data_IF_750729612401
#
_entry.id   IF_750729612401
#
_cell.length_a   1.000
_cell.length_b   1.000
_cell.length_c   1.000
_cell.angle_alpha   90.00
_cell.angle_beta   90.00
_cell.angle_gamma   90.00
#
_symmetry.space_group_name_H-M   'P 1'
#
loop_
_entity.id
_entity.type
_entity.pdbx_description
1 polymer ?
#
# COMPACT_ATOMS: atom_id res chain seq x y z
N UNK A 1 30.62 23.59 -9.31
CA UNK A 1 31.15 23.20 -7.95
C UNK A 1 29.28 24.08 -6.88
N UNK A 2 28.12 24.08 -7.02
CA UNK A 2 27.31 24.88 -6.78
C UNK A 2 26.35 24.07 -5.69
N UNK A 3 26.50 22.77 -5.42
CA UNK A 3 25.67 22.21 -4.97
C UNK A 3 26.08 21.68 -3.71
N UNK A 4 27.56 22.21 -3.34
CA UNK A 4 27.94 22.04 -1.43
C UNK A 4 27.68 22.73 -0.68
N UNK A 5 26.97 24.14 -0.94
CA UNK A 5 26.62 24.81 0.05
C UNK A 5 25.22 24.98 0.71
N UNK A 6 24.14 23.82 0.21
CA UNK A 6 23.05 23.91 0.80
C UNK A 6 22.78 22.40 0.62
N UNK A 7 23.85 21.73 1.23
CA UNK A 7 22.96 20.16 1.50
C UNK A 7 22.29 20.44 2.68
N UNK A 8 20.72 19.78 2.46
CA UNK A 8 20.30 19.64 3.69
C UNK A 8 20.61 18.19 4.00
N UNK A 9 21.06 18.48 5.46
CA UNK A 9 21.93 17.21 6.28
C UNK A 9 20.73 15.81 7.08
N UNK A 10 20.62 15.25 6.28
CA UNK A 10 19.77 14.28 6.94
C UNK A 10 20.72 13.52 8.34
N UNK A 11 19.62 13.13 9.29
CA UNK A 11 19.90 12.92 9.66
C UNK A 11 20.08 11.27 9.95
N UNK A 12 20.97 10.36 10.32
CA UNK A 12 20.39 9.14 9.93
C UNK A 12 20.63 8.52 11.80
N UNK A 13 21.13 8.70 12.59
CA UNK A 13 20.84 8.00 13.75
C UNK A 13 21.42 9.07 14.60
N UNK A 14 20.57 8.98 15.92
CA UNK A 14 21.44 9.45 17.30
C UNK A 14 21.83 8.53 18.12
N UNK A 15 23.20 8.79 18.79
CA UNK A 15 23.36 8.22 19.76
C UNK A 15 23.49 8.40 20.92
N UNK A 16 23.26 7.96 22.73
CA UNK A 16 22.92 8.70 23.44
C UNK A 16 24.17 7.74 24.49
N UNK A 17 25.49 8.69 24.96
CA UNK A 17 26.75 8.27 25.63
C UNK A 17 26.62 8.52 27.05
N UNK A 18 27.22 7.66 28.00
CA UNK A 18 26.89 7.53 29.10
C UNK A 18 25.39 7.49 29.76
N UNK A 19 24.78 6.19 30.02
CA UNK A 19 23.39 6.10 29.49
C UNK A 19 23.56 5.63 31.27
N UNK A 20 22.95 6.85 32.52
CA UNK A 20 22.61 6.41 33.71
C UNK A 20 21.37 7.11 34.25
N UNK A 21 20.89 6.23 35.07
CA UNK A 21 19.81 7.01 35.87
C UNK A 21 20.16 8.12 36.81
N UNK A 22 20.99 7.74 37.15
CA UNK A 22 21.86 8.71 38.66
C UNK A 22 22.79 9.52 37.92
N UNK A 23 23.29 11.02 38.18
CA UNK A 23 23.78 11.72 37.51
C UNK A 23 25.59 11.54 38.22
N UNK A 24 25.77 10.66 38.97
CA UNK A 24 27.14 10.16 39.54
C UNK A 24 27.27 8.87 39.51
N UNK A 25 28.14 9.10 37.66
CA UNK A 25 28.98 7.94 37.47
C UNK A 25 29.94 7.14 38.10
N UNK A 26 30.19 7.40 39.34
CA UNK A 26 31.26 7.00 40.09
C UNK A 26 30.65 5.80 41.43
N UNK A 27 29.38 5.98 41.27
CA UNK A 27 29.16 4.26 41.82
C UNK A 27 28.80 3.10 40.84
N UNK A 28 29.83 2.18 41.39
CA UNK A 28 30.32 0.85 41.39
C UNK A 28 28.96 0.18 41.52
N UNK A 29 27.81 0.59 40.31
CA UNK A 29 26.69 -0.42 40.66
C UNK A 29 26.77 -1.17 39.29
N UNK A 30 27.33 -2.43 39.76
CA UNK A 30 26.92 -3.79 39.27
C UNK A 30 25.62 -4.27 39.38
N UNK A 31 24.86 -3.80 38.46
CA UNK A 31 23.50 -3.96 38.16
C UNK A 31 22.98 -4.38 36.58
N UNK A 32 23.25 -5.32 36.75
CA UNK A 32 22.32 -6.16 35.30
C UNK A 32 21.41 -5.45 34.22
N UNK A 33 20.84 -4.32 34.70
CA UNK A 33 19.55 -3.95 34.36
C UNK A 33 19.78 -2.37 33.21
N UNK A 34 20.75 -2.87 31.56
CA UNK A 34 19.64 -1.77 31.13
C UNK A 34 18.67 -1.32 30.91
N UNK A 35 18.10 -0.17 31.21
CA UNK A 35 16.81 0.40 31.43
C UNK A 35 16.10 0.61 30.19
N UNK A 36 14.94 0.32 29.90
CA UNK A 36 14.29 0.30 28.61
C UNK A 36 14.06 2.10 28.63
N UNK A 37 14.75 2.33 27.45
CA UNK A 37 14.74 4.07 27.03
C UNK A 37 14.03 4.47 25.58
N UNK A 38 13.12 5.35 25.93
CA UNK A 38 12.47 6.13 24.40
C UNK A 38 13.95 7.21 24.56
N UNK A 39 13.55 7.25 23.67
CA UNK A 39 14.02 8.58 22.86
C UNK A 39 12.90 9.40 22.62
N UNK A 40 12.68 10.81 22.65
CA UNK A 40 11.76 11.18 22.41
C UNK A 40 12.14 12.75 21.85
N UNK A 41 12.00 12.92 20.66
CA UNK A 41 12.36 14.09 19.48
C UNK A 41 10.72 15.51 19.76
N UNK A 42 11.36 16.46 19.98
CA UNK A 42 10.14 17.16 19.67
C UNK A 42 10.17 18.50 19.13
N UNK A 43 9.12 19.04 18.60
CA UNK A 43 9.38 20.49 18.16
C UNK A 43 9.99 21.68 19.46
N UNK A 44 10.23 23.14 18.92
CA UNK A 44 10.15 24.07 19.99
C UNK A 44 8.70 24.06 20.85
N UNK A 45 7.41 23.86 19.89
CA UNK A 45 5.94 24.09 20.25
C UNK A 45 5.64 23.00 21.20
N UNK A 46 6.54 21.86 21.58
CA UNK A 46 6.20 20.47 22.40
C UNK A 46 5.70 19.56 21.43
N UNK A 47 5.48 19.19 20.15
CA UNK A 47 4.82 18.38 18.98
C UNK A 47 5.94 17.47 19.22
N UNK A 48 5.37 15.91 19.60
CA UNK A 48 6.15 15.28 19.19
C UNK A 48 6.22 14.42 17.53
N UNK A 49 7.56 14.59 17.44
CA UNK A 49 8.16 14.27 16.19
C UNK A 49 8.26 13.00 15.95
N UNK A 50 9.36 12.55 16.90
CA UNK A 50 9.42 11.14 16.85
C UNK A 50 9.69 10.65 17.97
N UNK A 51 9.35 9.63 18.18
CA UNK A 51 9.61 8.28 19.47
C UNK A 51 10.44 6.88 19.64
N UNK A 52 11.36 6.74 19.59
CA UNK A 52 11.81 5.83 19.54
C UNK A 52 12.64 4.93 20.24
N UNK A 53 12.11 3.31 20.38
CA UNK A 53 12.72 2.88 22.18
C UNK A 53 14.02 2.16 21.36
N UNK A 54 14.65 1.95 22.96
CA UNK A 54 15.83 1.45 22.28
C UNK A 54 15.69 -0.08 22.75
N UNK A 55 16.81 -1.00 21.90
CA UNK A 55 16.62 -2.35 22.35
C UNK A 55 16.84 -2.86 23.35
N UNK A 56 16.25 -3.77 24.00
CA UNK A 56 16.65 -4.13 24.78
C UNK A 56 18.15 -5.42 24.65
N UNK A 57 19.74 -5.03 25.17
CA UNK A 57 20.82 -6.13 25.43
C UNK A 57 22.05 -4.98 25.02
N UNK A 58 21.58 -3.40 24.29
CA UNK A 58 23.47 -2.81 24.26
C UNK A 58 23.85 -2.79 25.44
N UNK A 59 25.17 -2.82 25.28
CA UNK A 59 26.22 -2.68 26.37
C UNK A 59 26.44 -1.34 26.76
N UNK A 60 26.47 -1.43 28.35
CA UNK A 60 26.68 -0.32 28.80
C UNK A 60 27.93 0.43 28.31
N UNK A 61 27.79 1.75 27.10
CA UNK A 61 28.08 2.89 26.98
C UNK A 61 27.70 3.78 26.11
N UNK A 62 27.19 3.19 24.72
CA UNK A 62 26.45 3.61 24.18
C UNK A 62 25.08 3.18 23.46
N UNK A 63 24.10 3.84 22.98
CA UNK A 63 22.83 3.55 22.66
C UNK A 63 22.56 4.12 21.14
N UNK A 64 22.77 3.43 20.66
CA UNK A 64 22.08 4.09 18.96
C UNK A 64 21.05 3.76 18.56
N UNK A 65 20.37 4.62 18.32
CA UNK A 65 19.28 4.70 17.37
C UNK A 65 19.05 4.84 15.79
N UNK A 66 18.84 3.60 15.16
CA UNK A 66 18.95 3.95 13.60
C UNK A 66 18.02 4.56 12.74
N UNK A 67 16.65 4.17 13.22
CA UNK A 67 15.76 4.38 12.70
C UNK A 67 14.53 5.79 12.64
N UNK A 68 15.46 6.94 12.28
CA UNK A 68 14.92 8.05 12.44
C UNK A 68 14.62 8.39 11.28
N UNK A 69 13.02 8.64 11.58
CA UNK A 69 12.42 8.52 9.96
C UNK A 69 12.77 10.44 9.25
N UNK A 70 12.60 10.61 8.44
CA UNK A 70 13.06 12.05 7.24
C UNK A 70 12.18 12.92 8.61
N UNK A 71 12.68 14.06 9.01
CA UNK A 71 11.89 14.80 9.25
C UNK A 71 11.13 15.85 8.02
N UNK A 72 10.11 15.98 8.00
CA UNK A 72 9.80 16.51 6.97
C UNK A 72 9.30 17.81 7.14
N UNK A 73 9.82 18.75 8.12
CA UNK A 73 10.18 20.07 8.70
C UNK A 73 11.41 20.30 8.44
N UNK A 74 11.92 21.66 7.94
CA UNK A 74 12.74 22.68 8.43
C UNK A 74 13.16 23.18 9.46
N UNK A 75 12.91 22.47 9.91
CA UNK A 75 13.40 23.07 11.68
C UNK A 75 14.61 23.38 11.86
N UNK A 76 15.30 24.63 12.96
CA UNK A 76 16.54 24.61 12.78
C UNK A 76 16.41 24.46 14.52
N UNK A 77 15.76 24.46 15.43
CA UNK A 77 15.88 23.78 16.68
C UNK A 77 14.75 22.22 17.02
N UNK A 78 15.32 21.55 17.59
CA UNK A 78 14.48 20.68 18.13
C UNK A 78 15.18 20.38 19.60
N UNK A 79 13.70 19.43 20.18
CA UNK A 79 14.21 19.28 21.85
C UNK A 79 14.15 17.85 21.84
N UNK A 80 15.41 17.32 22.47
CA UNK A 80 15.53 15.44 22.67
C UNK A 80 15.18 15.05 23.93
N UNK A 81 14.49 14.44 23.95
CA UNK A 81 13.86 13.80 25.79
C UNK A 81 14.74 12.67 25.46
N UNK A 82 15.34 12.35 26.83
CA UNK A 82 15.40 10.55 27.00
C UNK A 82 14.56 10.40 28.09
N UNK A 83 13.88 9.34 28.14
CA UNK A 83 12.72 8.77 29.05
C UNK A 83 13.41 7.42 29.15
N UNK A 84 13.39 7.20 30.58
CA UNK A 84 13.75 5.74 30.89
C UNK A 84 12.84 4.91 31.79
N UNK A 85 12.38 4.18 32.04
CA UNK A 85 11.70 2.92 32.95
C UNK A 85 12.76 2.94 34.38
N UNK A 86 11.95 3.00 35.52
CA UNK A 86 13.01 3.02 36.71
C UNK A 86 12.61 1.10 36.57
N UNK A 87 13.65 0.63 36.87
CA UNK A 87 13.91 -0.64 37.35
C UNK A 87 12.61 -0.67 38.55
N UNK A 88 11.84 -1.71 38.66
CA UNK A 88 10.90 -1.91 40.07
C UNK A 88 11.79 -2.39 41.32
N UNK A 89 12.72 -2.49 41.61
CA UNK A 89 13.96 -2.86 42.21
C UNK A 89 14.41 -1.67 43.24
N UNK A 90 14.58 -0.18 42.04
CA UNK A 90 14.45 0.63 42.85
C UNK A 90 13.37 1.67 43.30
N UNK A 91 12.33 1.10 43.12
CA UNK A 91 11.18 1.84 43.68
C UNK A 91 10.89 1.30 45.04
N UNK A 92 11.07 2.28 45.93
CA UNK A 92 10.86 1.98 47.82
C UNK A 92 9.89 1.52 48.25
N UNK A 93 8.55 1.87 47.18
CA UNK A 93 7.14 1.30 47.47
C UNK A 93 6.66 -0.12 46.32
N UNK A 94 6.38 -1.00 46.56
CA UNK A 94 6.02 -2.60 46.05
C UNK A 94 4.78 -2.45 45.47
N UNK A 95 3.93 -1.33 45.56
CA UNK A 95 2.56 -1.51 45.48
C UNK A 95 1.88 -0.41 43.86
N UNK A 96 2.89 -0.28 42.93
CA UNK A 96 2.53 -0.14 41.59
C UNK A 96 2.76 -1.02 40.81
N UNK A 97 1.52 -1.69 39.95
CA UNK A 97 1.58 -2.64 39.40
C UNK A 97 1.93 -2.22 37.85
N UNK A 98 1.91 -1.12 37.89
CA UNK A 98 2.11 -0.16 36.34
C UNK A 98 3.83 0.31 36.52
N UNK A 99 4.56 -0.01 35.34
CA UNK A 99 6.03 0.41 34.59
C UNK A 99 6.15 1.95 35.37
N UNK A 100 7.03 2.24 36.13
CA UNK A 100 7.41 4.04 36.14
C UNK A 100 8.16 4.67 35.55
N UNK A 101 7.74 5.31 34.77
CA UNK A 101 8.49 6.12 33.78
C UNK A 101 9.28 7.56 34.18
N UNK A 102 10.38 8.17 33.62
CA UNK A 102 10.84 9.52 34.26
C UNK A 102 11.85 9.79 33.48
N UNK A 103 11.61 11.27 33.02
CA UNK A 103 12.67 11.63 32.14
C UNK A 103 14.17 11.43 32.72
N UNK A 104 14.95 11.58 32.16
CA UNK A 104 16.69 11.38 32.57
C UNK A 104 16.96 12.51 31.93
N UNK A 105 16.95 13.56 30.98
CA UNK A 105 17.86 14.14 30.48
C UNK A 105 16.62 14.62 29.52
N UNK A 106 17.41 16.43 29.19
CA UNK A 106 16.32 17.08 28.37
C UNK A 106 17.45 18.04 27.57
N UNK A 107 17.34 18.11 26.67
CA UNK A 107 18.35 19.03 25.79
C UNK A 107 17.65 19.69 24.38
N UNK A 108 17.88 20.90 24.74
CA UNK A 108 17.74 21.64 23.62
C UNK A 108 18.92 22.15 22.47
N UNK A 109 18.36 21.56 21.29
CA UNK A 109 19.58 21.36 20.29
C UNK A 109 19.31 22.24 19.44
N UNK A 110 20.21 23.18 19.04
CA UNK A 110 20.19 24.35 17.78
C UNK A 110 20.72 23.86 16.64
N UNK A 111 19.86 23.04 15.81
CA UNK A 111 21.01 22.40 14.30
C UNK A 111 22.16 23.68 13.68
N UNK A 112 21.44 24.69 13.80
CA UNK A 112 22.76 26.12 13.33
C UNK A 112 23.94 25.92 14.16
N UNK A 113 23.66 25.68 15.16
CA UNK A 113 24.99 25.97 16.13
C UNK A 113 26.04 24.50 16.27
N UNK A 114 25.96 23.44 16.00
CA UNK A 114 25.98 22.29 15.90
C UNK A 114 27.85 22.37 15.96
N UNK A 115 28.61 21.70 16.93
CA UNK A 115 29.64 21.45 17.01
C UNK A 115 30.54 20.06 15.92
N UNK A 116 31.49 20.18 14.94
CA UNK A 116 31.65 18.43 14.60
C UNK A 116 32.34 18.12 16.14
N UNK A 117 32.20 16.51 16.47
CA UNK A 117 32.72 15.72 16.52
C UNK A 117 33.88 15.15 16.13
N UNK A 118 35.03 16.12 16.19
CA UNK A 118 36.45 14.87 15.37
C UNK A 118 37.01 13.81 15.89
N UNK A 119 36.81 12.36 15.40
CA UNK A 119 37.11 11.20 16.58
C UNK A 119 38.08 10.40 15.27
N UNK A 120 38.87 9.87 15.26
CA UNK A 120 40.02 9.11 14.52
C UNK A 120 39.44 7.64 14.89
N UNK A 121 39.07 7.49 15.70
CA UNK A 121 38.63 6.27 15.87
C UNK A 121 36.77 5.96 16.81
N UNK A 122 36.23 5.20 16.27
CA UNK A 122 34.48 5.23 16.58
C UNK A 122 34.42 4.47 18.41
N UNK A 123 35.01 4.04 18.36
CA UNK A 123 35.28 3.23 19.47
C UNK A 123 35.51 3.62 21.22
N UNK A 124 36.23 5.31 21.03
CA UNK A 124 36.79 6.05 22.36
C UNK A 124 36.11 7.65 22.37
N UNK A 125 35.31 7.67 21.67
CA UNK A 125 34.26 8.54 22.37
C UNK A 125 34.11 8.97 23.93
N UNK A 126 34.45 9.84 24.70
CA UNK A 126 34.30 9.86 26.06
C UNK A 126 33.74 11.29 26.00
N UNK A 127 32.64 11.77 26.36
CA UNK A 127 32.25 13.25 26.84
C UNK A 127 32.95 13.28 28.15
N UNK A 128 32.88 14.44 28.12
CA UNK A 128 33.51 15.28 29.91
C UNK A 128 33.03 14.60 30.93
N UNK A 129 34.05 14.34 31.98
CA UNK A 129 34.05 13.48 33.08
C UNK A 129 32.19 13.50 33.98
N UNK A 130 31.61 14.24 33.69
CA UNK A 130 30.57 14.74 34.29
C UNK A 130 29.57 14.70 33.86
N UNK A 131 29.21 14.23 32.19
CA UNK A 131 28.09 14.58 31.65
C UNK A 131 27.83 13.18 31.20
N UNK A 132 26.50 12.63 32.05
CA UNK A 132 25.31 11.48 31.59
C UNK A 132 24.35 11.74 30.83
N UNK A 133 24.31 10.77 30.09
CA UNK A 133 22.99 11.12 29.03
C UNK A 133 22.75 11.54 27.86
N UNK A 134 24.27 11.71 27.42
CA UNK A 134 24.60 12.59 26.18
C UNK A 134 24.06 12.35 24.83
N UNK A 135 23.42 13.33 24.07
CA UNK A 135 22.73 12.78 22.53
C UNK A 135 24.49 13.33 21.70
N UNK A 136 24.31 12.86 20.37
CA UNK A 136 25.51 12.44 19.53
C UNK A 136 24.25 12.30 18.41
N UNK A 137 24.59 13.54 17.47
CA UNK A 137 23.85 13.32 16.05
C UNK A 137 24.52 12.95 14.51
N UNK A 138 24.38 12.13 14.24
CA UNK A 138 24.97 11.31 13.30
C UNK A 138 24.37 11.67 11.55
N UNK A 139 25.02 12.43 11.09
CA UNK A 139 24.73 12.88 9.93
C UNK A 139 25.36 12.18 8.80
N UNK A 140 25.03 12.15 7.13
CA UNK A 140 26.10 11.96 6.35
C UNK A 140 26.94 12.65 6.38
N UNK A 141 27.64 13.51 6.56
CA UNK A 141 29.15 13.96 6.56
C UNK A 141 29.75 14.29 8.37
N UNK A 142 29.59 13.47 9.08
CA UNK A 142 29.83 13.19 10.14
C UNK A 142 29.29 13.45 11.48
N UNK A 143 30.09 13.43 12.83
CA UNK A 143 29.38 13.12 13.92
C UNK A 143 29.30 14.68 14.61
N UNK A 144 28.27 15.26 14.85
CA UNK A 144 27.66 16.54 15.30
C UNK A 144 27.21 16.32 16.72
N UNK A 145 27.65 17.11 17.80
CA UNK A 145 26.96 17.16 19.00
C UNK A 145 26.65 18.91 19.80
N UNK A 146 26.10 18.99 20.75
CA UNK A 146 26.08 20.07 21.17
C UNK A 146 27.53 21.00 21.63
N UNK A 147 27.67 22.40 21.42
CA UNK A 147 28.64 22.77 21.94
C UNK A 147 28.95 22.81 23.76
N UNK A 148 30.19 22.56 23.91
CA UNK A 148 30.79 22.07 24.93
C UNK A 148 30.50 20.94 25.88
N UNK A 149 29.53 19.79 25.40
CA UNK A 149 29.72 18.46 25.55
C UNK A 149 31.09 17.17 25.55
N UNK A 150 32.02 18.28 24.70
CA UNK A 150 33.15 17.32 24.35
C UNK A 150 34.13 18.29 24.53
N UNK A 151 35.39 17.47 24.97
CA UNK A 151 36.45 18.47 25.05
C UNK A 151 37.37 18.58 23.52
N UNK A 152 37.23 20.36 23.33
CA UNK A 152 38.06 20.05 21.61
C UNK A 152 38.93 20.73 22.12
N UNK A 153 40.64 20.05 21.22
CA UNK A 153 41.51 21.34 21.11
C UNK A 153 42.33 20.51 20.07
N UNK A 154 43.40 21.12 19.67
CA UNK A 154 43.42 23.27 19.09
C UNK A 154 42.82 23.72 17.84
N UNK A 155 42.41 25.20 17.76
CA UNK A 155 43.21 26.07 17.20
C UNK A 155 43.49 25.57 15.18
N UNK A 156 42.24 24.92 14.51
CA UNK A 156 42.52 25.68 13.40
C UNK A 156 41.32 26.19 12.70
N UNK A 157 41.86 27.44 11.87
CA UNK A 157 41.66 28.91 11.44
C UNK A 157 40.16 28.41 10.60
N UNK A 158 39.00 28.50 11.25
CA UNK A 158 37.75 27.98 10.38
C UNK A 158 37.08 29.48 10.27
N UNK A 159 37.40 29.94 9.22
CA UNK A 159 37.05 31.66 8.60
C UNK A 159 35.62 31.80 9.64
N UNK A 160 35.11 33.03 10.01
CA UNK A 160 33.68 32.66 10.48
C UNK A 160 32.82 33.08 8.81
N UNK A 161 32.60 31.61 8.72
CA UNK A 161 31.19 31.35 7.66
C UNK A 161 30.24 32.41 8.18
N UNK A 162 30.43 33.68 7.34
CA UNK A 162 29.43 34.56 7.29
C UNK A 162 28.23 34.13 7.14
N UNK A 163 27.24 34.62 7.82
CA UNK A 163 25.63 33.83 7.98
C UNK A 163 24.97 34.71 6.69
N UNK A 164 25.42 34.67 5.59
CA UNK A 164 24.48 34.84 4.59
C UNK A 164 23.02 34.08 5.01
N UNK A 165 22.37 35.19 4.78
CA UNK A 165 20.54 35.23 4.89
C UNK A 165 20.06 34.08 3.92
N UNK A 166 20.19 33.09 4.54
CA UNK A 166 19.96 32.10 3.60
C UNK A 166 18.18 31.82 3.50
N UNK A 167 17.69 33.20 2.85
CA UNK A 167 16.34 33.08 2.21
C UNK A 167 16.33 33.63 0.42
N UNK A 168 16.16 33.00 -0.26
CA UNK A 168 15.99 33.27 -1.58
C UNK A 168 14.60 32.76 -1.87
N UNK A 169 14.52 33.87 -2.67
CA UNK A 169 12.87 33.77 -3.28
C UNK A 169 12.38 32.33 -3.64
N UNK A 170 13.28 31.82 -4.53
CA UNK A 170 13.04 30.34 -4.97
C UNK A 170 12.85 29.39 -4.09
N UNK A 171 13.58 29.39 -3.35
CA UNK A 171 13.54 28.36 -1.79
C UNK A 171 11.83 28.90 -1.01
N UNK A 172 11.69 29.89 -0.88
CA UNK A 172 10.14 30.17 0.00
C UNK A 172 9.01 29.64 -1.32
N UNK A 173 9.13 29.60 -2.49
CA UNK A 173 8.32 29.48 -3.70
C UNK A 173 8.50 27.86 -3.52
N UNK A 174 9.32 27.42 -3.39
CA UNK A 174 9.39 25.96 -3.64
C UNK A 174 8.93 25.28 -2.05
N UNK A 175 8.77 25.83 -1.06
CA UNK A 175 8.52 26.24 0.38
C UNK A 175 6.65 26.05 0.64
N UNK A 176 6.19 26.96 -0.90
CA UNK A 176 5.06 27.15 -0.62
C UNK A 176 4.03 26.06 -1.72
N UNK A 177 4.64 26.18 -2.71
CA UNK A 177 4.72 24.96 -3.38
C UNK A 177 4.23 23.24 -2.18
N UNK A 178 5.33 22.98 -1.70
CA UNK A 178 5.25 21.98 -0.71
C UNK A 178 4.16 21.65 0.32
N UNK A 179 3.92 22.97 0.95
CA UNK A 179 2.86 23.24 1.50
C UNK A 179 1.47 23.51 1.00
N UNK A 180 1.03 23.74 -0.18
CA UNK A 180 -0.09 23.73 -1.39
C UNK A 180 0.04 22.11 -1.46
N UNK A 181 0.80 21.70 -1.59
CA UNK A 181 0.74 20.17 -1.93
C UNK A 181 0.07 19.52 -0.73
N UNK A 182 0.79 19.69 0.43
CA UNK A 182 0.36 18.87 1.81
C UNK A 182 -0.94 19.08 1.99
N UNK A 183 -1.65 20.70 1.47
CA UNK A 183 -2.77 20.97 2.07
C UNK A 183 -4.17 20.31 1.34
N UNK A 184 -3.14 20.07 0.16
CA UNK A 184 -4.26 19.68 -1.04
C UNK A 184 -4.29 17.47 -0.81
N UNK A 185 -3.58 17.06 -0.23
CA UNK A 185 -3.01 15.74 0.65
C UNK A 185 -4.14 15.96 1.96
N UNK A 186 -4.07 16.68 2.81
CA UNK A 186 -5.18 16.64 3.39
C UNK A 186 -6.52 17.13 3.42
N UNK A 187 -7.01 17.73 1.97
CA UNK A 187 -8.30 17.64 1.35
C UNK A 187 -8.44 16.14 0.98
N UNK A 188 -7.76 15.52 0.10
CA UNK A 188 -7.80 14.22 -0.32
C UNK A 188 -7.78 13.00 0.61
N UNK A 189 -6.97 13.50 1.70
CA UNK A 189 -7.58 12.30 3.17
C UNK A 189 -9.03 12.73 3.60
N UNK A 190 -8.82 13.92 3.58
CA UNK A 190 -10.69 14.15 4.28
C UNK A 190 -11.89 13.52 3.51
N UNK A 191 -11.65 13.88 2.07
CA UNK A 191 -12.57 13.09 0.86
C UNK A 191 -12.38 11.55 1.02
N UNK A 192 -11.42 10.57 1.29
CA UNK A 192 -11.30 9.91 1.69
C UNK A 192 -11.93 9.22 3.16
N UNK A 193 -11.87 9.93 3.94
CA UNK A 193 -12.44 9.81 5.43
C UNK A 193 -13.64 9.42 5.55
N UNK A 194 -14.31 10.94 4.29
CA UNK A 194 -16.01 10.87 3.91
C UNK A 194 -16.62 10.05 3.62
N UNK A 195 -15.74 9.32 2.24
CA UNK A 195 -16.20 8.09 1.15
C UNK A 195 -16.44 7.02 2.23
N UNK A 196 -15.20 6.76 3.31
CA UNK A 196 -15.33 5.81 4.56
C UNK A 196 -16.51 5.51 5.10
N UNK A 197 -16.87 6.88 5.66
CA UNK A 197 -17.99 7.30 6.66
C UNK A 197 -19.14 6.52 5.64
N UNK A 198 -20.01 7.39 4.58
CA UNK A 198 -20.60 6.97 3.45
C UNK A 198 -20.45 5.25 3.71
N UNK A 199 -19.16 4.63 3.16
CA UNK A 199 -19.46 3.36 2.94
C UNK A 199 -20.18 2.50 4.13
N UNK A 200 -19.49 2.76 5.48
CA UNK A 200 -19.55 2.44 6.95
C UNK A 200 -20.96 2.97 7.11
N UNK A 201 -21.83 3.57 7.10
CA UNK A 201 -23.86 4.40 6.98
C UNK A 201 -24.01 3.45 5.90
N UNK A 202 -24.13 3.38 4.88
CA UNK A 202 -24.81 2.70 3.84
C UNK A 202 -24.35 1.12 4.04
N UNK A 203 -23.20 1.04 5.20
CA UNK A 203 -23.71 -0.52 4.82
C UNK A 203 -24.91 -0.85 5.55
N UNK A 204 -25.59 -2.06 5.21
CA UNK A 204 -26.57 -3.12 5.71
C UNK A 204 -26.51 -2.68 7.31
N UNK A 205 -27.46 -2.38 8.16
CA UNK A 205 -27.51 -2.66 9.61
C UNK A 205 -27.37 -4.21 9.51
N UNK A 206 -26.61 -5.28 10.40
CA UNK A 206 -26.37 -6.49 10.63
C UNK A 206 -27.97 -6.29 11.61
N UNK A 207 -28.22 -7.78 10.48
CA UNK A 207 -29.46 -8.18 10.85
C UNK A 207 -29.48 -8.41 12.74
N UNK A 208 -30.75 -7.40 12.69
CA UNK A 208 -30.80 -7.53 14.91
C UNK A 208 -30.89 -8.68 15.40
N UNK A 209 -29.88 -8.99 16.39
CA UNK A 209 -30.14 -10.09 17.14
C UNK A 209 -31.95 -10.70 17.49
N UNK A 210 -32.49 -9.68 17.57
CA UNK A 210 -33.50 -10.28 18.17
C UNK A 210 -34.54 -10.54 16.84
N UNK A 211 -34.08 -10.42 15.52
CA UNK A 211 -34.63 -11.23 14.60
C UNK A 211 -34.17 -12.08 14.10
N UNK A 212 -33.00 -12.90 14.90
CA UNK A 212 -32.44 -14.00 14.48
C UNK A 212 -32.82 -15.11 15.64
N UNK A 213 -33.34 -13.80 16.96
CA UNK A 213 -33.87 -14.91 18.28
C UNK A 213 -35.09 -15.45 17.35
N UNK A 214 -36.19 -14.22 17.09
CA UNK A 214 -37.71 -14.51 16.64
C UNK A 214 -37.38 -15.57 15.60
N UNK A 215 -36.19 -15.82 15.03
CA UNK A 215 -36.38 -16.68 13.48
C UNK A 215 -36.49 -18.06 14.27
N UNK A 216 -35.48 -17.92 14.91
CA UNK A 216 -34.95 -19.66 16.08
C UNK A 216 -36.27 -19.90 16.64
N UNK A 217 -37.05 -19.37 17.26
CA UNK A 217 -38.18 -19.39 18.00
C UNK A 217 -39.54 -19.40 17.32
N UNK A 218 -39.25 -19.12 16.23
CA UNK A 218 -40.60 -19.59 15.46
C UNK A 218 -40.07 -21.21 14.66
N UNK A 219 -38.49 -21.18 14.15
CA UNK A 219 -38.29 -22.68 14.08
C UNK A 219 -38.65 -24.03 15.13
N UNK A 220 -38.19 -23.50 16.22
CA UNK A 220 -38.52 -24.40 17.44
C UNK A 220 -40.09 -24.60 17.45
N UNK A 221 -40.88 -23.91 17.30
CA UNK A 221 -42.38 -24.03 17.36
C UNK A 221 -42.88 -24.70 15.97
N UNK A 222 -42.29 -24.60 15.21
CA UNK A 222 -42.24 -25.28 13.45
C UNK A 222 -42.23 -26.82 13.93
N UNK A 223 -41.00 -26.89 14.78
CA UNK A 223 -40.75 -28.57 15.20
C UNK A 223 -41.31 -29.14 15.84
N UNK A 224 -41.96 -28.37 17.19
CA UNK A 224 -42.51 -28.86 18.28
C UNK A 224 -44.03 -29.52 17.36
N UNK A 225 -44.94 -28.34 16.60
CA UNK A 225 -46.18 -28.74 15.25
C UNK A 225 -45.40 -30.02 14.56
N UNK A 226 -44.60 -30.42 14.18
CA UNK A 226 -44.15 -31.12 13.72
C UNK A 226 -43.77 -32.83 14.31
N UNK A 227 -43.64 -32.63 15.64
CA UNK A 227 -43.51 -33.71 16.24
C UNK A 227 -44.73 -33.99 16.91
N UNK A 228 -45.81 -33.09 17.10
CA UNK A 228 -47.22 -33.40 17.41
C UNK A 228 -47.49 -34.32 16.60
N UNK A 229 -47.85 -33.57 15.44
CA UNK A 229 -47.76 -34.02 13.65
C UNK A 229 -47.42 -35.69 13.70
N UNK A 230 -46.29 -36.06 13.73
CA UNK A 230 -45.59 -37.10 14.05
C UNK A 230 -46.37 -37.85 14.70
N UNK A 231 -46.83 -38.27 16.10
CA UNK A 231 -46.98 -38.87 16.60
C UNK A 231 -47.82 -38.85 16.78
N UNK A 232 -49.67 -37.84 16.10
CA UNK A 232 -50.58 -38.13 15.55
C UNK A 232 -50.51 -39.10 14.65
N UNK A 233 -49.83 -39.01 13.79
CA UNK A 233 -49.77 -39.91 12.53
C UNK A 233 -48.67 -41.56 12.85
N UNK A 234 -47.97 -41.74 14.26
CA UNK A 234 -47.58 -42.70 14.87
C UNK A 234 -48.99 -43.67 15.59
N UNK A 235 -50.11 -43.20 16.22
CA UNK A 235 -50.93 -43.32 16.76
C UNK A 235 -51.93 -43.72 15.53
N UNK A 236 -52.15 -42.64 14.61
CA UNK A 236 -52.90 -43.38 13.06
C UNK A 236 -52.73 -44.79 13.16
N UNK A 237 -51.24 -44.71 12.70
CA UNK A 237 -50.47 -46.07 12.19
C UNK A 237 -50.81 -46.91 13.21
N UNK A 238 -50.85 -46.77 14.33
CA UNK A 238 -51.27 -48.05 15.55
C UNK A 238 -52.28 -48.34 15.31
N UNK A 239 -53.47 -47.63 15.45
CA UNK A 239 -54.82 -48.05 14.75
C UNK A 239 -55.21 -48.11 13.59
N UNK A 240 -54.73 -49.28 12.70
CA UNK A 240 -54.67 -49.57 11.31
C UNK A 240 -55.89 -48.71 10.52
N UNK A 241 -55.17 -48.34 9.51
CA UNK A 241 -56.55 -48.20 8.31
C UNK A 241 -55.69 -48.77 6.84
N UNK A 242 -56.45 -49.64 6.33
CA UNK A 242 -56.37 -50.50 4.98
C UNK A 242 -56.40 -49.53 4.20
N UNK A 243 -55.77 -49.57 2.92
CA UNK A 243 -55.73 -49.41 1.76
C UNK A 243 -55.77 -47.46 1.49
N UNK A 244 -54.60 -47.52 0.34
CA UNK A 244 -54.25 -47.44 -0.77
C UNK A 244 -52.95 -47.54 -1.39
N UNK A 245 -52.70 -48.69 -2.57
CA UNK A 245 -51.41 -48.27 -3.65
C UNK A 245 -52.38 -46.94 -4.32
N UNK A 246 -51.17 -45.95 -4.85
CA UNK A 246 -51.08 -45.22 -5.47
C UNK A 246 -49.42 -45.43 -6.48
N UNK A 247 -49.38 -46.16 -7.43
CA UNK A 247 -48.33 -46.27 -8.18
C UNK A 247 -47.93 -44.60 -8.93
N UNK A 248 -47.55 -43.69 -8.45
CA UNK A 248 -47.15 -42.61 -9.09
C UNK A 248 -45.36 -41.79 -8.71
N UNK A 249 -44.52 -43.60 -8.75
CA UNK A 249 -43.48 -43.13 -7.97
C UNK A 249 -42.20 -42.59 -8.67
N UNK A 250 -42.31 -42.25 -10.38
CA UNK A 250 -41.54 -42.22 -11.29
C UNK A 250 -41.43 -40.73 -11.86
N UNK A 251 -42.87 -40.33 -11.06
CA UNK A 251 -42.37 -38.77 -11.89
C UNK A 251 -41.68 -37.35 -11.11
N UNK A 252 -41.26 -37.13 -9.62
CA UNK A 252 -40.72 -36.32 -9.00
C UNK A 252 -39.11 -36.45 -9.47
N UNK A 253 -38.44 -37.04 -9.88
CA UNK A 253 -37.14 -36.92 -10.36
C UNK A 253 -36.93 -36.42 -11.86
N UNK A 254 -38.16 -36.45 -12.59
CA UNK A 254 -37.66 -35.14 -13.80
C UNK A 254 -37.96 -33.86 -13.90
N UNK A 255 -38.74 -33.87 -12.84
CA UNK A 255 -39.56 -32.76 -12.85
C UNK A 255 -38.18 -31.69 -11.99
N UNK A 256 -37.31 -32.71 -10.97
CA UNK A 256 -36.00 -32.07 -10.53
C UNK A 256 -34.97 -31.69 -11.79
N UNK A 257 -34.93 -32.36 -12.61
CA UNK A 257 -33.67 -32.84 -13.81
C UNK A 257 -34.07 -31.42 -14.88
N UNK A 258 -35.68 -31.35 -14.82
CA UNK A 258 -35.88 -30.00 -15.56
C UNK A 258 -36.11 -28.56 -15.06
N UNK A 259 -36.57 -28.30 -13.66
CA UNK A 259 -36.01 -27.46 -12.77
C UNK A 259 -34.25 -27.38 -12.36
N UNK A 260 -33.83 -27.92 -12.58
CA UNK A 260 -32.20 -27.59 -12.55
C UNK A 260 -31.38 -27.07 -14.06
N UNK A 261 -32.10 -27.91 -14.69
CA UNK A 261 -31.75 -27.20 -16.17
C UNK A 261 -32.02 -26.21 -17.12
N UNK A 262 -33.68 -25.74 -15.94
CA UNK A 262 -34.18 -24.13 -16.11
C UNK A 262 -33.46 -23.19 -15.31
N UNK A 263 -32.98 -23.56 -13.98
CA UNK A 263 -31.77 -22.90 -13.04
C UNK A 263 -30.55 -22.78 -13.79
N UNK A 264 -30.26 -23.92 -14.59
CA UNK A 264 -29.13 -23.84 -15.56
C UNK A 264 -28.78 -22.61 -16.60
N UNK A 265 -29.95 -23.09 -17.28
CA UNK A 265 -30.29 -22.26 -18.50
C UNK A 265 -30.60 -20.47 -17.77
N UNK A 266 -30.89 -19.78 -17.05
CA UNK A 266 -31.74 -18.95 -16.32
C UNK A 266 -30.65 -18.24 -15.81
N UNK A 267 -29.45 -19.43 -15.36
CA UNK A 267 -27.87 -18.30 -14.70
C UNK A 267 -27.05 -18.76 -15.92
N UNK A 268 -27.11 -18.96 -16.79
CA UNK A 268 -26.56 -18.99 -18.16
C UNK A 268 -26.68 -17.94 -19.20
N UNK A 269 -28.14 -17.43 -19.24
CA UNK A 269 -28.55 -15.99 -19.75
C UNK A 269 -28.38 -15.00 -18.28
N UNK A 270 -28.45 -15.42 -16.99
CA UNK A 270 -27.53 -14.41 -16.54
C UNK A 270 -26.06 -13.77 -16.58
N UNK A 271 -25.16 -14.84 -16.51
CA UNK A 271 -24.19 -15.06 -17.10
C UNK A 271 -23.74 -14.11 -18.38
N UNK A 272 -24.64 -14.24 -19.19
CA UNK A 272 -23.90 -13.60 -20.87
C UNK A 272 -24.49 -12.55 -20.91
N UNK A 273 -25.62 -12.08 -20.22
CA UNK A 273 -26.36 -10.40 -20.00
C UNK A 273 -24.81 -9.83 -19.09
N UNK A 274 -24.38 -10.08 -17.94
CA UNK A 274 -23.53 -9.51 -17.47
C UNK A 274 -21.75 -9.41 -17.99
N UNK A 275 -21.46 -10.55 -18.92
CA UNK A 275 -20.44 -10.31 -19.83
C UNK A 275 -20.37 -8.87 -20.92
N UNK A 276 -22.26 -9.55 -21.42
CA UNK A 276 -22.95 -8.22 -22.19
C UNK A 276 -22.28 -7.22 -21.39
N UNK A 277 -22.88 -6.61 -20.58
CA UNK A 277 -22.75 -5.64 -19.90
C UNK A 277 -21.16 -4.58 -19.65
N UNK A 278 -20.41 -6.21 -19.67
CA UNK A 278 -19.12 -5.41 -18.93
C UNK A 278 -18.39 -5.38 -20.48
N UNK A 279 -18.21 -5.77 -21.33
CA UNK A 279 -18.07 -5.33 -22.74
C UNK A 279 -18.38 -3.94 -23.34
N UNK A 280 -19.46 -3.84 -22.92
CA UNK A 280 -20.49 -2.52 -23.15
C UNK A 280 -19.57 -1.36 -22.13
N UNK A 281 -19.33 -1.57 -20.75
CA UNK A 281 -18.78 -0.88 -20.04
C UNK A 281 -17.22 -0.61 -20.58
N UNK A 282 -16.57 -1.94 -20.69
CA UNK A 282 -15.36 -1.63 -21.63
C UNK A 282 -15.12 -0.95 -22.62
N UNK A 283 -16.21 -0.82 -23.60
CA UNK A 283 -16.01 -0.01 -24.90
C UNK A 283 -16.28 1.60 -24.65
N UNK A 284 -17.37 1.47 -23.57
CA UNK A 284 -17.09 2.86 -23.04
C UNK A 284 -15.81 3.88 -22.80
N UNK A 285 -15.32 2.94 -21.74
CA UNK A 285 -13.65 3.44 -21.17
C UNK A 285 -12.95 3.58 -22.19
N UNK A 286 -13.04 2.64 -23.30
CA UNK A 286 -11.88 2.97 -24.11
C UNK A 286 -12.53 3.66 -25.84
N UNK A 287 -13.34 4.44 -25.54
CA UNK A 287 -14.35 5.39 -26.78
C UNK A 287 -13.13 6.56 -26.46
N UNK A 288 -12.68 7.48 -25.60
CA UNK A 288 -11.88 8.18 -25.27
C UNK A 288 -9.94 7.70 -25.74
N UNK A 289 -9.41 6.39 -25.94
CA UNK A 289 -8.52 6.15 -26.17
C UNK A 289 -7.96 6.33 -27.90
N UNK A 290 -9.08 6.54 -28.83
CA UNK A 290 -9.01 6.20 -30.40
C UNK A 290 -9.10 4.78 -30.83
N UNK A 291 -9.16 3.62 -29.97
CA UNK A 291 -9.06 2.58 -30.70
C UNK A 291 -10.70 1.83 -31.20
N UNK A 292 -11.34 2.66 -30.75
CA UNK A 292 -12.84 2.39 -31.07
C UNK A 292 -12.83 3.62 -32.62
N UNK A 293 -12.26 4.15 -32.80
CA UNK A 293 -12.61 5.16 -34.32
C UNK A 293 -12.62 4.59 -35.49
N UNK A 294 -13.05 5.34 -36.19
CA UNK A 294 -12.50 4.87 -38.13
C UNK A 294 -11.82 4.18 -38.65
N UNK A 295 -10.55 4.68 -37.61
CA UNK A 295 -9.18 3.90 -38.29
C UNK A 295 -8.72 3.11 -37.05
N UNK A 296 -9.69 2.82 -35.85
CA UNK A 296 -9.48 1.96 -34.63
C UNK A 296 -9.52 0.41 -34.99
N UNK A 297 -8.48 -0.11 -33.84
CA UNK A 297 -8.38 -1.89 -34.04
C UNK A 297 -9.50 -2.47 -33.44
N UNK A 298 -10.45 -2.11 -33.04
CA UNK A 298 -11.67 -2.26 -32.30
C UNK A 298 -12.71 -2.00 -33.19
N UNK A 299 -13.73 -2.67 -33.78
CA UNK A 299 -14.78 -2.48 -34.66
C UNK A 299 -16.26 -2.78 -33.72
N UNK A 300 -16.57 -1.66 -32.84
CA UNK A 300 -17.90 -1.96 -32.52
C UNK A 300 -19.54 -2.33 -33.14
N UNK A 301 -20.10 -2.97 -32.85
CA UNK A 301 -21.27 -3.44 -33.25
C UNK A 301 -22.18 -2.05 -33.65
N UNK A 302 -22.97 -2.02 -34.51
CA UNK A 302 -24.05 -1.27 -34.98
C UNK A 302 -25.25 -1.73 -33.91
N UNK A 303 -25.95 -0.53 -33.59
CA UNK A 303 -26.93 -0.56 -32.46
C UNK A 303 -28.15 -2.08 -32.08
N UNK A 304 -28.18 -2.56 -33.34
CA UNK A 304 -29.07 -3.81 -33.58
C UNK A 304 -28.60 -5.03 -33.25
N UNK A 305 -27.25 -4.85 -33.39
CA UNK A 305 -26.02 -6.40 -33.23
C UNK A 305 -25.65 -6.88 -32.20
N UNK A 306 -25.67 -8.32 -31.53
CA UNK A 306 -24.98 -8.57 -30.17
C UNK A 306 -23.85 -8.51 -30.41
N UNK A 307 -23.68 -8.35 -29.00
CA UNK A 307 -22.10 -7.64 -28.98
C UNK A 307 -21.15 -8.68 -28.83
N UNK A 308 -21.46 -9.97 -29.18
CA UNK A 308 -20.54 -10.99 -29.43
C UNK A 308 -20.07 -10.77 -31.16
N UNK A 309 -21.20 -10.26 -32.00
CA UNK A 309 -20.30 -9.61 -33.46
C UNK A 309 -19.04 -8.47 -33.56
N UNK A 310 -18.75 -8.45 -32.61
CA UNK A 310 -17.68 -7.08 -32.48
C UNK A 310 -16.55 -7.81 -32.75
N UNK A 311 -15.53 -6.72 -33.69
CA UNK A 311 -15.01 -7.21 -34.60
C UNK A 311 -12.81 -6.90 -33.92
N UNK A 312 -12.23 -8.00 -33.85
CA UNK A 312 -10.88 -7.05 -33.55
C UNK A 312 -10.07 -6.83 -34.76
N UNK A 313 -9.73 -5.98 -35.12
CA UNK A 313 -8.56 -6.06 -36.55
C UNK A 313 -7.18 -6.45 -35.78
N UNK A 314 -6.45 -7.14 -36.68
CA UNK A 314 -5.12 -7.45 -36.59
C UNK A 314 -4.16 -6.65 -36.79
N UNK A 315 -3.22 -6.26 -36.23
CA UNK A 315 -2.01 -5.22 -36.55
C UNK A 315 -1.36 -5.33 -37.69
N UNK A 316 -1.18 -4.40 -38.70
CA UNK A 316 -0.79 -4.26 -39.96
C UNK A 316 1.31 -3.99 -39.77
N UNK A 317 2.24 -4.70 -39.73
CA UNK A 317 3.31 -4.57 -39.68
C UNK A 317 3.49 -3.45 -40.37
N UNK A 318 3.24 -2.99 -41.68
CA UNK A 318 3.59 -1.46 -42.10
C UNK A 318 3.43 -1.09 -41.34
N UNK A 319 2.04 -0.65 -40.85
CA UNK A 319 1.42 0.62 -40.59
C UNK A 319 1.90 1.04 -39.02
N UNK A 320 2.36 -0.39 -38.67
CA UNK A 320 3.23 -0.29 -37.12
C UNK A 320 4.39 0.01 -36.98
N UNK A 321 4.89 0.26 -38.70
CA UNK A 321 6.61 0.65 -38.73
C UNK A 321 6.86 1.69 -39.15
N UNK A 322 5.47 2.84 -39.28
CA UNK A 322 5.84 3.73 -40.02
C UNK A 322 5.56 5.00 -38.74
N UNK A 323 7.01 5.71 -38.81
CA UNK A 323 7.64 6.69 -38.28
C UNK A 323 6.80 7.63 -37.47
N UNK A 324 5.98 8.03 -38.62
CA UNK A 324 5.06 9.17 -38.19
C UNK A 324 4.17 8.84 -36.77
N UNK A 325 4.53 10.10 -35.77
CA UNK A 325 3.57 9.58 -34.90
C UNK A 325 3.79 8.56 -33.39
N UNK A 326 5.13 7.97 -33.57
CA UNK A 326 5.64 6.63 -33.13
C UNK A 326 4.85 6.21 -31.97
N UNK A 327 4.84 7.74 -31.09
CA UNK A 327 4.12 7.99 -29.54
C UNK A 327 2.87 7.74 -29.05
N UNK A 328 2.60 8.29 -30.03
CA UNK A 328 0.93 7.98 -30.32
C UNK A 328 0.34 6.42 -30.57
N UNK A 329 1.21 6.42 -31.79
CA UNK A 329 0.73 4.59 -31.89
C UNK A 329 1.23 3.68 -30.93
N UNK A 330 2.48 3.77 -29.85
CA UNK A 330 2.92 3.14 -29.03
C UNK A 330 2.01 3.18 -27.60
N UNK A 331 1.43 4.04 -27.95
CA UNK A 331 0.33 4.14 -26.93
C UNK A 331 -0.67 3.62 -27.10
N UNK A 332 -1.61 4.03 -28.29
CA UNK A 332 -2.95 3.18 -28.96
C UNK A 332 -2.12 1.24 -29.03
N UNK A 333 -1.18 1.23 -29.10
CA UNK A 333 -1.14 -0.48 -28.87
C UNK A 333 -1.21 -1.17 -27.55
N UNK A 334 -0.36 -0.19 -26.83
CA UNK A 334 -0.70 -0.49 -25.24
C UNK A 334 -2.10 -0.76 -24.89
N UNK A 335 -2.69 0.59 -25.18
CA UNK A 335 -4.35 0.47 -24.96
C UNK A 335 -4.83 -0.64 -25.85
N UNK A 336 -4.62 -1.35 -26.87
CA UNK A 336 -5.08 -2.34 -27.80
C UNK A 336 -4.78 -3.69 -27.05
N UNK A 337 -3.77 -3.55 -26.30
CA UNK A 337 -2.95 -4.88 -25.90
C UNK A 337 -4.35 -5.01 -24.16
N UNK A 338 -3.93 -3.45 -23.69
CA UNK A 338 -4.89 -4.00 -22.62
C UNK A 338 -6.12 -3.66 -22.71
N UNK A 339 -7.03 -4.01 -23.96
CA UNK A 339 -8.44 -4.26 -24.19
C UNK A 339 -8.07 -5.65 -24.43
N UNK A 340 -7.52 -6.39 -25.03
CA UNK A 340 -7.50 -7.61 -25.17
C UNK A 340 -7.33 -8.49 -24.07
N UNK A 341 -6.21 -7.91 -23.72
CA UNK A 341 -6.10 -8.67 -21.76
C UNK A 341 -7.28 -8.85 -20.92
N UNK A 342 -7.60 -7.60 -20.68
CA UNK A 342 -8.95 -7.46 -19.85
C UNK A 342 -9.91 -8.45 -20.64
N UNK A 343 -10.52 -8.09 -21.62
CA UNK A 343 -11.41 -9.29 -22.28
C UNK A 343 -11.13 -10.73 -22.15
N UNK A 344 -9.85 -10.99 -22.55
CA UNK A 344 -9.56 -12.50 -22.10
C UNK A 344 -9.86 -13.07 -20.51
N UNK A 345 -9.21 -12.29 -19.82
CA UNK A 345 -8.63 -12.49 -18.45
C UNK A 345 -10.24 -12.34 -17.85
N UNK A 346 -10.75 -11.14 -17.96
CA UNK A 346 -12.12 -10.70 -17.04
C UNK A 346 -13.50 -10.68 -17.26
N UNK A 347 -13.14 -10.65 -18.64
CA UNK A 347 -14.89 -10.84 -19.05
C UNK A 347 -14.87 -12.29 -19.32
N UNK A 348 -14.21 -12.77 -20.13
CA UNK A 348 -13.99 -14.20 -21.14
C UNK A 348 -13.88 -15.28 -20.12
N UNK A 349 -12.99 -15.03 -19.39
CA UNK A 349 -11.67 -16.22 -18.44
C UNK A 349 -11.34 -17.13 -19.54
N UNK A 350 -10.50 -16.68 -20.84
CA UNK A 350 -9.84 -17.93 -21.29
C UNK A 350 -8.63 -17.68 -21.43
N UNK A 351 -7.79 -18.52 -21.75
CA UNK A 351 -6.20 -18.49 -21.21
C UNK A 351 -5.78 -18.42 -22.62
N UNK A 352 -5.11 -16.94 -22.92
CA UNK A 352 -4.06 -16.52 -24.30
C UNK A 352 -2.97 -17.43 -24.50
N UNK A 353 -2.93 -17.63 -25.80
CA UNK A 353 -1.54 -18.44 -26.53
C UNK A 353 -0.32 -17.35 -25.71
N UNK A 354 -0.28 -16.38 -25.61
CA UNK A 354 0.93 -15.65 -25.10
C UNK A 354 0.19 -14.49 -24.07
N UNK A 355 1.32 -14.32 -23.30
CA UNK A 355 0.85 -13.29 -22.19
C UNK A 355 1.14 -12.01 -22.14
N UNK A 356 0.14 -11.27 -21.97
CA UNK A 356 -0.01 -10.03 -22.20
C UNK A 356 0.30 -9.31 -20.73
N UNK A 357 1.25 -8.08 -20.78
CA UNK A 357 2.01 -6.92 -20.00
C UNK A 357 1.63 -5.87 -20.19
N UNK A 358 1.05 -5.41 -19.65
CA UNK A 358 0.50 -3.93 -19.99
C UNK A 358 1.37 -2.89 -18.98
N UNK A 359 2.28 -1.56 -19.94
CA UNK A 359 3.10 -0.74 -19.20
C UNK A 359 3.04 0.21 -19.94
N UNK A 360 1.54 0.87 -20.03
CA UNK A 360 1.47 2.09 -21.02
C UNK A 360 2.04 1.77 -22.29
N UNK A 361 2.57 2.63 -22.95
CA UNK A 361 2.86 3.30 -24.21
C UNK A 361 4.57 2.30 -24.37
N UNK A 362 4.92 1.21 -23.52
CA UNK A 362 6.08 0.81 -23.41
C UNK A 362 5.63 -1.08 -23.12
N UNK A 363 4.27 -1.38 -23.95
CA UNK A 363 3.78 -2.50 -23.10
C UNK A 363 4.43 -3.84 -23.87
N UNK A 364 4.56 -4.53 -23.20
CA UNK A 364 5.42 -6.23 -23.74
C UNK A 364 5.07 -7.90 -23.79
N UNK A 365 5.30 -8.28 -24.77
CA UNK A 365 4.49 -10.08 -24.81
C UNK A 365 5.85 -10.72 -24.35
N UNK A 366 5.24 -11.44 -23.91
CA UNK A 366 5.56 -12.87 -22.67
C UNK A 366 7.22 -12.43 -21.42
N UNK A 367 6.76 -11.24 -21.28
CA UNK A 367 7.81 -10.23 -20.57
C UNK A 367 9.22 -10.09 -21.37
N UNK A 368 9.27 -10.24 -22.48
CA UNK A 368 10.54 -10.40 -23.14
C UNK A 368 10.29 -9.44 -24.39
N UNK A 369 9.49 -9.61 -25.16
CA UNK A 369 9.24 -9.35 -26.84
C UNK A 369 8.25 -7.65 -26.13
N UNK A 370 9.31 -6.61 -27.15
CA UNK A 370 8.43 -5.25 -26.69
C UNK A 370 7.34 -4.64 -27.78
N UNK A 371 6.10 -4.45 -27.47
CA UNK A 371 5.07 -4.40 -28.64
C UNK A 371 5.42 -2.38 -28.39
N UNK A 372 6.23 -2.34 -28.90
CA UNK A 372 6.73 -0.49 -28.90
C UNK A 372 8.03 -0.40 -29.88
N UNK A 373 8.32 0.84 -29.71
CA UNK A 373 9.30 1.00 -30.96
C UNK A 373 9.53 2.29 -30.37
N UNK A 374 11.12 1.80 -29.85
CA UNK A 374 12.37 2.63 -29.11
C UNK A 374 13.08 3.88 -30.20
N UNK A 375 12.53 5.27 -29.74
CA UNK A 375 13.59 6.39 -30.35
C UNK A 375 14.78 6.20 -31.41
N UNK A 376 15.34 5.52 -30.50
CA UNK A 376 16.96 4.58 -31.03
C UNK A 376 16.81 3.06 -30.98
N UNK A 377 15.98 2.47 -32.52
CA UNK A 377 15.54 1.63 -32.44
C UNK A 377 16.95 0.59 -32.63
N UNK A 378 17.56 -0.28 -32.40
CA UNK A 378 18.11 -1.68 -33.07
C UNK A 378 17.30 -2.42 -34.47
N UNK A 379 18.55 -3.07 -35.19
CA UNK A 379 17.93 -3.65 -35.95
C UNK A 379 17.41 -5.18 -35.19
N UNK A 380 18.04 -5.43 -33.73
CA UNK A 380 17.36 -6.70 -32.90
C UNK A 380 16.33 -6.20 -32.78
N UNK A 381 15.88 -4.85 -32.14
CA UNK A 381 14.57 -4.05 -31.44
C UNK A 381 13.72 -4.50 -32.37
N UNK A 382 13.75 -3.93 -33.82
CA UNK A 382 12.91 -4.27 -35.00
C UNK A 382 12.31 -6.05 -35.12
N UNK A 383 13.21 -6.34 -35.08
CA UNK A 383 12.74 -8.08 -35.23
C UNK A 383 12.00 -8.72 -34.53
N UNK A 384 12.44 -8.33 -32.86
CA UNK A 384 11.80 -8.55 -31.19
C UNK A 384 10.14 -8.20 -31.65
N UNK A 385 10.18 -6.40 -32.25
CA UNK A 385 8.95 -5.65 -32.37
C UNK A 385 8.24 -6.56 -33.72
N UNK A 386 8.21 -7.18 -34.64
CA UNK A 386 7.82 -7.69 -35.80
C UNK A 386 7.87 -9.06 -34.77
N UNK A 387 8.19 -9.88 -34.24
CA UNK A 387 7.83 -11.12 -33.76
C UNK A 387 6.58 -11.20 -31.94
N UNK A 388 6.64 -10.00 -31.85
CA UNK A 388 5.55 -9.14 -30.50
C UNK A 388 4.17 -9.26 -31.78
N UNK A 389 4.09 -8.62 -32.66
CA UNK A 389 3.32 -8.27 -33.24
C UNK A 389 2.33 -9.60 -34.26
N UNK A 390 3.28 -10.53 -34.10
CA UNK A 390 3.03 -11.93 -34.67
C UNK A 390 2.41 -12.57 -33.68
N UNK A 391 2.88 -12.35 -32.63
CA UNK A 391 2.45 -13.34 -31.27
C UNK A 391 0.90 -12.44 -30.49
N UNK A 392 0.64 -11.08 -30.66
CA UNK A 392 -0.19 -10.58 -30.69
C UNK A 392 -1.24 -10.65 -31.41
N UNK A 393 -1.49 -10.82 -32.49
CA UNK A 393 -1.93 -11.17 -33.87
C UNK A 393 -2.60 -12.65 -33.46
N UNK A 394 -1.47 -13.54 -33.11
CA UNK A 394 -2.25 -15.05 -32.64
C UNK A 394 -3.39 -14.89 -31.30
N UNK A 395 -3.38 -13.62 -30.24
CA UNK A 395 -4.23 -13.74 -29.14
C UNK A 395 -5.11 -12.85 -29.88
N UNK A 396 -5.24 -12.13 -30.20
CA UNK A 396 -6.42 -11.68 -31.24
C UNK A 396 -7.15 -12.80 -32.14
N UNK A 397 -6.35 -13.25 -32.57
CA UNK A 397 -6.70 -14.51 -33.28
C UNK A 397 -8.31 -15.48 -32.77
N UNK A 398 -7.58 -15.94 -31.02
CA UNK A 398 -7.74 -16.84 -30.17
C UNK A 398 -9.14 -16.32 -29.97
N UNK A 399 -8.94 -14.91 -29.73
CA UNK A 399 -9.81 -13.85 -29.02
C UNK A 399 -11.56 -14.15 -29.86
N UNK A 400 -10.98 -13.42 -31.53
CA UNK A 400 -12.29 -13.43 -32.52
C UNK A 400 -12.53 -14.91 -32.76
N UNK A 401 -12.10 -15.90 -32.41
CA UNK A 401 -12.84 -16.86 -32.92
C UNK A 401 -13.49 -17.37 -31.76
N UNK A 402 -12.95 -17.36 -30.13
CA UNK A 402 -13.75 -17.07 -28.69
C UNK A 402 -15.36 -16.77 -29.68
N UNK A 403 -15.22 -14.94 -30.24
CA UNK A 403 -16.42 -14.29 -30.77
C UNK A 403 -17.37 -15.19 -31.12
N UNK A 404 -17.09 -15.82 -32.37
CA UNK A 404 -17.38 -16.28 -33.60
C UNK A 404 -18.30 -17.95 -33.27
N UNK A 405 -17.78 -18.25 -31.65
CA UNK A 405 -18.60 -19.54 -31.50
C UNK A 405 -19.50 -19.19 -30.12
N UNK A 406 -19.37 -17.85 -29.94
CA UNK A 406 -20.60 -17.27 -29.06
C UNK A 406 -21.67 -16.63 -29.75
N UNK A 407 -21.06 -16.11 -30.87
CA UNK A 407 -22.34 -15.63 -32.43
C UNK A 407 -23.03 -16.74 -32.74
#
# INVERSE_FOLDING_TARGET
>A
MYLLRRRLRHLNAISIYNVSLTKNANLSLEHEHTPCLFLVVEDIKGRCLYVSEAQKGSQCGCLQFDEIPSLLYTMTRIKIKIIGQIPRTMLLEKTEEFPVWTTLAIYAIDLSRLSPVLSDDEGNLFPKTENVNVPLLHFSDGLFSAPGNFEASPKNFLEPVSQKKSFTYNGVLKLNKILEYWTQMQLEIQELSEKIDELVDNSPKPVSKDAILHACESLTLSIERRQSKVQSLESSNKYGSSCHLSSTTELPINDDYAATLSNYTSVFHRLQSLEERKIGQLLIAMKGTGLCGQNGYVIPNSEDQSIYEMRLKRVDLFTALDDRDRILKNSTLGYYLLFVNILADRVFHMPLPHRLSFYGSTSVIDNALPLYLAASSTQQHLIDFELAIERFNLNIMQVNQFLECHR
#
